data_IF_973686600058
#
_entry.id   IF_973686600058
#
_cell.length_a   1.000
_cell.length_b   1.000
_cell.length_c   1.000
_cell.angle_alpha   90.00
_cell.angle_beta   90.00
_cell.angle_gamma   90.00
#
_symmetry.space_group_name_H-M   'P 1'
#
loop_
_entity.id
_entity.type
_entity.pdbx_description
1 polymer ?
#
# COMPACT_ATOMS: atom_id res chain seq x y z
N UNK A 1 -4.17 -0.40 -2.33
CA UNK A 1 -3.51 -1.18 -1.14
C UNK A 1 -3.78 -2.43 -1.38
N UNK A 2 -3.48 -3.45 -1.80
CA UNK A 2 -4.11 -4.48 -2.39
C UNK A 2 -2.93 -5.47 -1.81
N UNK A 3 -2.09 -5.10 -1.11
CA UNK A 3 -1.12 -5.53 -0.47
C UNK A 3 -1.24 -6.00 1.57
N UNK A 4 -1.95 -6.65 1.82
CA UNK A 4 -2.17 -6.47 3.20
C UNK A 4 -1.44 -6.03 4.22
N UNK A 5 0.05 -6.73 4.49
CA UNK A 5 1.10 -6.11 5.10
C UNK A 5 1.51 -4.69 4.84
N UNK A 6 1.39 -4.13 3.80
CA UNK A 6 1.59 -2.73 3.68
C UNK A 6 0.51 -1.84 4.22
N UNK A 7 -0.88 -2.60 3.99
CA UNK A 7 -1.97 -1.68 4.61
C UNK A 7 -1.64 -1.76 6.18
N UNK A 8 -1.86 -2.99 6.75
CA UNK A 8 -1.17 -2.80 8.07
C UNK A 8 -0.34 -2.14 8.49
N UNK A 9 0.51 -2.06 7.92
CA UNK A 9 1.90 -1.45 8.60
C UNK A 9 1.44 0.29 8.20
N UNK A 10 0.54 0.89 7.51
CA UNK A 10 0.36 2.16 7.17
C UNK A 10 -0.94 2.43 8.46
N UNK A 11 -2.22 1.77 8.14
CA UNK A 11 -2.78 1.64 9.35
C UNK A 11 -2.60 1.82 10.53
N UNK A 12 -1.40 0.80 11.33
CA UNK A 12 -1.05 0.96 12.65
C UNK A 12 -0.13 2.21 12.44
N UNK A 13 0.82 2.66 11.48
CA UNK A 13 1.59 4.12 12.03
C UNK A 13 0.50 5.31 12.25
N UNK A 14 -0.70 5.78 11.04
CA UNK A 14 -1.80 6.17 11.30
C UNK A 14 -2.52 6.36 12.50
N UNK A 15 -2.66 5.15 13.13
CA UNK A 15 -3.30 4.87 14.03
C UNK A 15 -3.03 5.71 15.27
N UNK A 16 -1.44 5.20 15.07
CA UNK A 16 -0.28 5.68 16.93
C UNK A 16 -0.44 7.06 16.48
N UNK A 17 -0.48 7.67 15.09
CA UNK A 17 -0.19 9.41 14.95
C UNK A 17 -1.40 9.78 15.44
N UNK A 18 -2.39 8.85 15.18
CA UNK A 18 -4.04 10.03 15.76
C UNK A 18 -4.59 9.68 17.22
N UNK A 19 -3.82 8.73 17.84
CA UNK A 19 -4.07 8.68 19.01
C UNK A 19 -3.71 9.75 20.31
N UNK A 20 -3.06 10.74 19.66
CA UNK A 20 -1.98 12.11 19.78
C UNK A 20 -3.06 12.94 20.19
N UNK A 21 -3.57 13.71 21.17
CA UNK A 21 -4.09 15.15 20.89
C UNK A 21 -2.98 16.00 21.52
N UNK A 22 -2.93 16.91 20.67
CA UNK A 22 -1.85 18.39 20.81
C UNK A 22 -2.60 18.96 21.94
N UNK A 23 -1.47 19.90 22.97
CA UNK A 23 -2.03 20.53 23.98
C UNK A 23 -0.91 22.10 23.44
N UNK A 24 -1.75 22.94 23.72
CA UNK A 24 -0.60 24.13 24.09
C UNK A 24 -0.36 25.03 25.49
N UNK A 25 0.84 25.21 25.48
CA UNK A 25 1.47 25.59 26.21
C UNK A 25 2.03 27.02 26.64
N UNK A 26 2.34 27.69 27.72
CA UNK A 26 2.43 29.20 27.28
C UNK A 26 4.07 28.86 27.41
N UNK A 27 4.90 29.78 27.78
CA UNK A 27 6.36 30.40 27.68
C UNK A 27 7.10 29.91 28.93
N UNK A 28 6.05 29.48 29.92
CA UNK A 28 5.73 28.93 31.51
C UNK A 28 5.81 27.96 31.76
N UNK A 29 5.25 26.99 30.75
CA UNK A 29 5.40 25.39 31.01
C UNK A 29 3.50 25.04 31.52
N UNK A 30 2.89 26.59 31.43
CA UNK A 30 1.62 26.11 32.04
C UNK A 30 0.78 25.68 30.52
N UNK A 31 -0.15 24.87 30.81
CA UNK A 31 -1.23 24.45 29.99
C UNK A 31 -2.16 25.73 29.56
N UNK A 32 -2.28 26.08 28.12
CA UNK A 32 -3.28 26.84 27.92
C UNK A 32 -5.04 26.48 27.75
N UNK A 33 -5.58 26.74 28.89
CA UNK A 33 -7.06 25.76 28.74
C UNK A 33 -8.17 26.52 27.40
N UNK A 34 -7.85 28.23 27.53
CA UNK A 34 -9.00 28.31 26.29
C UNK A 34 -7.89 29.23 25.36
N UNK A 35 -8.37 28.78 23.86
CA UNK A 35 -7.51 28.95 22.76
C UNK A 35 -8.37 28.34 21.46
N UNK A 36 -8.01 29.54 20.56
CA UNK A 36 -9.32 28.95 19.44
C UNK A 36 -8.89 27.69 18.90
N UNK A 37 -6.82 27.02 18.79
CA UNK A 37 -7.08 26.17 18.47
C UNK A 37 -8.00 24.95 18.93
N UNK A 38 -8.17 24.82 20.15
CA UNK A 38 -9.24 23.86 20.97
C UNK A 38 -10.64 23.34 20.15
N UNK A 39 -11.11 24.60 19.66
CA UNK A 39 -12.20 24.43 18.63
C UNK A 39 -12.19 24.02 17.49
N UNK A 40 -10.51 24.22 16.62
CA UNK A 40 -10.44 23.15 15.71
C UNK A 40 -10.31 21.89 16.18
N UNK A 41 -9.43 21.58 17.43
CA UNK A 41 -9.52 20.09 17.59
C UNK A 41 -10.90 19.53 17.79
N UNK A 42 -11.51 19.92 18.34
CA UNK A 42 -13.24 19.43 18.82
C UNK A 42 -13.77 19.35 17.47
N UNK A 43 -13.92 20.02 16.40
CA UNK A 43 -14.58 19.74 15.21
C UNK A 43 -13.73 20.43 14.12
N UNK A 44 -12.66 19.63 13.16
CA UNK A 44 -11.90 20.32 12.30
C UNK A 44 -12.39 20.85 10.97
N UNK A 45 -13.86 19.67 10.69
CA UNK A 45 -14.61 20.21 9.55
C UNK A 45 -16.33 19.15 9.61
N UNK A 46 -17.15 19.41 9.19
CA UNK A 46 -18.52 19.01 9.55
C UNK A 46 -18.49 17.21 9.83
N UNK A 47 -17.54 16.44 9.04
CA UNK A 47 -17.86 15.26 8.62
C UNK A 47 -16.76 14.24 9.81
N UNK A 48 -15.72 14.72 10.35
CA UNK A 48 -14.32 14.24 10.89
C UNK A 48 -14.05 15.06 12.45
N UNK A 49 -13.64 13.84 12.91
CA UNK A 49 -12.67 13.92 14.55
C UNK A 49 -11.39 14.43 14.01
N UNK A 50 -10.94 15.28 15.30
CA UNK A 50 -9.43 15.68 15.07
C UNK A 50 -8.94 13.71 14.42
N UNK A 51 -8.84 12.87 14.85
CA UNK A 51 -8.22 12.05 15.37
C UNK A 51 -8.79 11.28 13.55
N UNK A 52 -9.82 11.22 12.82
CA UNK A 52 -9.69 10.84 11.87
C UNK A 52 -9.03 12.04 10.76
N UNK A 53 -8.89 13.00 10.54
CA UNK A 53 -8.01 14.02 10.23
C UNK A 53 -6.63 13.83 9.80
N UNK A 54 -6.15 13.41 11.59
CA UNK A 54 -4.75 13.05 12.12
C UNK A 54 -4.13 11.42 10.99
N UNK A 55 -5.33 10.59 10.72
CA UNK A 55 -5.53 9.46 10.65
C UNK A 55 -5.42 9.21 8.84
N UNK A 56 -5.93 10.42 8.62
CA UNK A 56 -5.36 10.84 6.52
C UNK A 56 -4.90 10.79 6.45
N UNK A 57 -4.43 11.93 7.00
CA UNK A 57 -3.08 13.02 6.79
C UNK A 57 -1.87 12.22 7.28
N UNK A 58 -1.79 11.00 8.10
CA UNK A 58 -1.01 10.11 8.03
C UNK A 58 -0.70 8.97 7.16
N UNK A 59 -1.87 8.46 6.74
CA UNK A 59 -2.23 7.44 5.40
C UNK A 59 -1.61 8.10 3.82
N UNK A 60 -1.71 9.16 4.02
CA UNK A 60 -1.47 9.99 2.54
C UNK A 60 0.03 10.51 3.12
N UNK A 61 0.75 11.06 4.27
CA UNK A 61 2.57 11.03 4.36
C UNK A 61 2.85 9.84 4.01
N UNK A 62 2.60 8.24 4.51
CA UNK A 62 3.16 7.33 4.89
C UNK A 62 2.70 6.77 2.90
N UNK A 63 2.15 6.73 2.19
CA UNK A 63 1.55 6.69 0.20
C UNK A 63 2.81 7.30 -0.13
N UNK A 64 2.52 8.36 0.07
CA UNK A 64 2.90 9.53 -0.74
C UNK A 64 3.92 10.55 -0.43
N UNK A 65 4.58 10.65 0.88
CA UNK A 65 5.71 10.88 1.51
C UNK A 65 5.19 12.95 1.38
N UNK A 66 3.91 13.38 1.04
CA UNK A 66 3.15 14.87 1.26
C UNK A 66 1.56 14.53 1.10
N UNK A 67 1.29 15.45 2.02
CA UNK A 67 0.11 15.64 2.82
C UNK A 67 -0.33 17.12 2.34
N UNK A 68 -2.01 17.55 1.67
CA UNK A 68 -2.45 18.45 1.62
C UNK A 68 -3.97 18.44 2.67
N UNK A 69 -4.02 19.60 2.87
CA UNK A 69 -5.24 19.87 4.15
C UNK A 69 -5.53 21.66 3.91
N UNK A 70 -7.12 21.41 2.81
CA UNK A 70 -7.61 22.85 3.15
C UNK A 70 -8.16 23.73 4.22
N UNK A 71 -7.68 24.86 3.99
CA UNK A 71 -7.71 25.66 5.46
C UNK A 71 -7.83 26.89 5.03
N UNK A 72 -9.15 27.17 4.72
CA UNK A 72 -9.58 28.70 3.96
C UNK A 72 -9.47 29.81 5.11
N UNK A 73 -8.06 30.74 5.00
CA UNK A 73 -7.93 32.10 5.71
C UNK A 73 -9.13 32.97 5.46
N UNK A 74 -10.04 33.08 4.98
CA UNK A 74 -11.41 34.08 4.82
C UNK A 74 -12.32 33.45 5.90
N UNK A 75 -12.41 32.54 6.09
CA UNK A 75 -13.27 31.91 7.14
C UNK A 75 -13.74 32.22 8.54
N UNK A 76 -12.96 33.40 8.96
CA UNK A 76 -13.10 33.91 10.04
C UNK A 76 -14.30 34.16 11.10
N UNK A 77 -15.37 33.84 9.89
CA UNK A 77 -16.95 34.23 10.53
C UNK A 77 -17.63 32.59 10.01
N UNK A 78 -16.78 31.48 9.83
CA UNK A 78 -17.46 29.99 9.22
C UNK A 78 -16.67 29.10 10.12
N UNK A 79 -17.14 28.98 10.96
CA UNK A 79 -16.34 27.59 11.55
C UNK A 79 -14.23 27.00 11.43
N UNK A 80 -13.73 27.30 11.82
CA UNK A 80 -12.41 26.79 11.44
C UNK A 80 -12.07 25.35 10.74
N UNK A 81 -12.30 25.48 9.11
CA UNK A 81 -12.70 24.20 8.52
C UNK A 81 -11.19 23.77 7.92
N UNK A 82 -10.91 22.47 8.54
CA UNK A 82 -9.45 21.76 8.31
C UNK A 82 -10.12 20.59 7.78
N UNK A 83 -9.70 20.98 6.19
CA UNK A 83 -10.05 19.08 5.84
C UNK A 83 -9.31 18.57 4.54
N UNK A 84 -8.91 17.45 5.42
CA UNK A 84 -7.75 16.94 4.84
C UNK A 84 -7.95 16.37 3.11
N UNK A 85 -7.37 16.10 2.21
CA UNK A 85 -7.69 16.20 1.02
C UNK A 85 -6.44 15.02 0.00
N UNK A 86 -7.09 14.11 -0.71
CA UNK A 86 -6.66 12.98 -0.94
C UNK A 86 -5.16 13.56 -1.81
N UNK A 87 -4.25 13.34 -1.57
CA UNK A 87 -2.64 13.68 -2.03
C UNK A 87 -2.26 13.51 -3.81
N UNK A 88 -2.93 11.96 -3.94
CA UNK A 88 -3.18 11.96 -5.37
C UNK A 88 -3.78 12.79 -6.42
N UNK A 89 -4.82 13.44 -5.87
CA UNK A 89 -5.84 14.58 -6.28
C UNK A 89 -5.93 15.53 -6.61
N UNK A 90 -4.61 16.41 -5.48
CA UNK A 90 -3.91 17.58 -5.42
C UNK A 90 -2.99 17.68 -6.37
N UNK A 91 -2.63 18.59 -7.58
CA UNK A 91 -1.83 18.80 -7.81
C UNK A 91 -0.81 20.32 -8.21
N UNK A 92 0.27 20.51 -7.38
CA UNK A 92 0.89 21.55 -7.48
C UNK A 92 1.27 22.62 -8.50
N UNK A 93 0.64 23.60 -9.01
CA UNK A 93 1.28 24.69 -9.66
C UNK A 93 2.56 25.73 -9.18
N UNK A 94 3.34 25.63 -9.80
CA UNK A 94 4.57 25.86 -9.89
C UNK A 94 4.39 27.37 -10.63
N UNK A 95 5.08 28.72 -10.01
CA UNK A 95 5.35 30.18 -10.27
C UNK A 95 6.34 30.19 -11.65
N UNK A 96 6.88 29.20 -12.28
CA UNK A 96 7.87 29.15 -13.16
C UNK A 96 9.07 30.14 -12.61
N UNK A 97 9.06 30.78 -11.40
CA UNK A 97 10.36 31.80 -11.09
C UNK A 97 11.33 30.68 -10.65
N UNK A 98 12.25 31.64 -11.32
CA UNK A 98 14.23 30.87 -10.74
C UNK A 98 14.66 31.35 -9.33
N UNK A 99 15.06 30.17 -8.89
CA UNK A 99 15.63 30.47 -7.28
C UNK A 99 16.05 31.92 -7.40
N UNK A 100 16.63 32.64 -7.91
CA UNK A 100 16.93 34.26 -7.21
C UNK A 100 15.67 35.17 -7.01
N UNK A 101 14.67 34.73 -7.58
CA UNK A 101 13.24 35.46 -7.13
C UNK A 101 12.60 34.84 -5.80
N UNK A 102 13.25 33.76 -5.27
CA UNK A 102 12.19 33.22 -4.41
C UNK A 102 12.36 33.98 -3.19
N UNK A 103 13.37 34.99 -2.86
CA UNK A 103 13.09 36.19 -1.56
C UNK A 103 11.70 36.75 -1.75
N UNK A 104 11.16 37.04 -2.44
CA UNK A 104 9.52 37.36 -2.68
C UNK A 104 8.56 36.78 -2.68
N UNK A 105 8.73 35.37 -3.42
CA UNK A 105 7.37 34.53 -3.62
C UNK A 105 7.96 33.19 -3.64
N UNK A 106 7.14 32.35 -3.09
CA UNK A 106 7.68 30.83 -3.17
C UNK A 106 7.43 30.45 -4.72
N UNK A 107 8.23 29.11 -4.39
CA UNK A 107 8.01 28.20 -6.05
C UNK A 107 6.77 28.00 -6.27
N UNK A 108 5.73 27.38 -5.40
CA UNK A 108 4.33 27.17 -5.83
C UNK A 108 3.49 28.51 -5.70
N UNK A 109 2.69 28.41 -6.37
CA UNK A 109 2.28 29.75 -7.35
C UNK A 109 0.30 29.04 -6.65
N UNK A 110 -0.30 27.93 -6.14
CA UNK A 110 -1.29 27.75 -5.80
C UNK A 110 -1.33 26.00 -5.89
N UNK A 111 -3.16 25.24 -6.03
CA UNK A 111 -2.66 23.58 -5.83
C UNK A 111 -4.34 23.88 -7.03
N UNK A 112 -4.16 22.71 -7.29
CA UNK A 112 -5.55 22.40 -8.20
C UNK A 112 -6.04 20.91 -7.61
N UNK A 113 -7.13 20.97 -6.95
CA UNK A 113 -8.14 19.72 -6.98
C UNK A 113 -8.63 18.85 -7.85
N UNK A 114 -8.86 17.89 -8.29
CA UNK A 114 -9.73 17.13 -8.82
C UNK A 114 -10.71 16.22 -8.54
N UNK A 115 -12.14 16.63 -8.74
CA UNK A 115 -12.89 16.03 -7.80
C UNK A 115 -13.25 14.12 -8.45
N UNK A 116 -14.22 13.57 -8.11
CA UNK A 116 -14.06 12.40 -8.64
C UNK A 116 -15.10 12.92 -9.76
N UNK A 117 -15.79 13.74 -10.19
CA UNK A 117 -17.06 14.22 -11.26
C UNK A 117 -16.12 14.63 -12.66
N UNK A 118 -14.35 14.77 -12.25
CA UNK A 118 -13.33 15.24 -13.24
C UNK A 118 -13.33 16.96 -13.52
N UNK A 119 -13.99 17.56 -11.96
CA UNK A 119 -14.17 19.04 -12.06
C UNK A 119 -12.84 19.27 -11.62
N UNK A 120 -12.23 20.68 -12.17
CA UNK A 120 -10.78 21.16 -11.24
C UNK A 120 -11.20 22.19 -10.35
N UNK A 121 -11.11 22.61 -9.60
CA UNK A 121 -10.99 23.41 -8.38
C UNK A 121 -9.34 24.37 -8.27
N UNK A 122 -9.39 25.30 -8.51
CA UNK A 122 -7.82 25.81 -7.90
C UNK A 122 -8.04 26.52 -5.75
N UNK A 123 -7.12 26.29 -5.97
CA UNK A 123 -6.83 26.62 -4.25
C UNK A 123 -5.57 27.43 -4.57
N UNK A 124 -5.62 28.60 -3.08
CA UNK A 124 -4.78 29.41 -3.88
C UNK A 124 -3.92 29.27 -2.45
N UNK A 125 -2.13 29.56 -2.06
CA UNK A 125 -1.35 29.02 -1.18
C UNK A 125 -1.87 29.22 -0.22
N UNK A 126 -2.66 30.14 -0.33
CA UNK A 126 -2.65 30.81 1.08
C UNK A 126 -3.85 29.46 2.26
N UNK A 127 -4.61 29.33 1.07
CA UNK A 127 -5.92 28.54 1.61
C UNK A 127 -5.26 26.56 1.81
N UNK A 128 -4.14 26.36 1.56
CA UNK A 128 -3.81 25.32 1.68
C UNK A 128 -2.63 25.01 2.50
N UNK A 129 -2.58 24.41 3.71
CA UNK A 129 -1.39 23.22 4.40
C UNK A 129 -0.55 22.35 3.65
N UNK A 130 0.31 22.71 3.05
CA UNK A 130 1.08 21.46 2.38
C UNK A 130 2.37 21.06 3.60
N UNK A 131 1.70 19.65 3.86
CA UNK A 131 3.15 18.92 4.59
C UNK A 131 3.66 18.22 4.02
N UNK A 132 5.01 17.95 4.37
CA UNK A 132 5.89 16.75 3.14
C UNK A 132 7.23 16.90 3.68
N UNK A 133 7.22 15.26 3.55
CA UNK A 133 8.70 14.73 4.44
C UNK A 133 9.75 14.84 3.23
N UNK A 134 10.65 15.99 3.95
CA UNK A 134 12.24 16.09 3.28
C UNK A 134 13.19 15.21 2.98
N UNK A 135 12.95 15.26 1.44
CA UNK A 135 13.90 13.99 0.84
C UNK A 135 15.36 14.11 0.45
N UNK A 136 15.43 14.92 0.49
CA UNK A 136 17.03 15.52 -0.13
C UNK A 136 17.05 16.09 -1.28
N UNK A 137 16.31 15.14 -2.49
CA UNK A 137 16.60 15.45 -3.69
C UNK A 137 15.61 16.13 -4.41
N UNK A 138 14.80 16.14 -4.04
CA UNK A 138 13.37 16.98 -4.30
C UNK A 138 13.25 18.25 -3.58
N UNK A 139 12.74 19.50 -4.45
CA UNK A 139 13.05 20.53 -3.73
C UNK A 139 10.80 20.72 -3.45
N UNK A 140 10.30 20.26 -3.90
CA UNK A 140 8.88 20.57 -3.90
C UNK A 140 8.28 19.41 -3.42
N UNK A 141 8.26 18.36 -4.60
CA UNK A 141 7.37 16.98 -3.82
C UNK A 141 8.39 15.89 -4.04
N UNK A 142 8.27 15.38 -2.70
CA UNK A 142 9.27 14.29 -2.33
C UNK A 142 9.20 12.97 -2.89
N UNK A 143 10.01 12.47 -3.56
CA UNK A 143 10.21 10.54 -3.58
C UNK A 143 8.51 9.91 -2.23
N UNK A 144 7.91 9.20 -2.91
CA UNK A 144 7.43 8.66 -2.38
C UNK A 144 8.21 7.50 -1.72
N UNK A 145 7.95 6.92 -0.49
CA UNK A 145 8.27 5.88 0.36
C UNK A 145 8.02 4.16 -0.39
N UNK A 146 6.97 4.40 -0.92
CA UNK A 146 6.55 3.54 -1.78
C UNK A 146 7.15 2.99 -2.87
N UNK A 147 7.84 3.89 -3.69
CA UNK A 147 8.57 3.70 -4.59
C UNK A 147 9.92 3.14 -4.34
N UNK A 148 10.26 3.32 -3.35
CA UNK A 148 11.42 2.57 -3.11
C UNK A 148 11.39 1.22 -2.31
N UNK A 149 9.96 0.55 -2.10
CA UNK A 149 9.49 -0.70 -1.80
C UNK A 149 9.12 -1.17 -3.23
N UNK A 150 9.41 -1.10 -4.08
CA UNK A 150 8.48 -1.33 -5.38
C UNK A 150 8.84 -3.11 -5.79
N UNK A 151 10.36 -3.34 -5.03
CA UNK A 151 10.58 -4.93 -5.42
C UNK A 151 10.04 -5.51 -3.70
N UNK A 152 10.33 -5.10 -2.84
CA UNK A 152 9.18 -6.34 -1.70
C UNK A 152 7.98 -6.23 -2.39
N UNK A 153 7.48 -4.94 -2.82
CA UNK A 153 5.87 -5.13 -2.49
C UNK A 153 5.73 -5.76 -3.73
N UNK A 154 6.31 -5.99 -5.00
CA UNK A 154 6.32 -7.05 -6.20
C UNK A 154 6.52 -8.11 -5.84
N UNK A 155 7.42 -8.70 -4.93
CA UNK A 155 7.75 -10.35 -4.61
C UNK A 155 6.60 -10.67 -3.63
N UNK A 156 5.93 -9.89 -2.88
CA UNK A 156 4.81 -10.58 -1.73
C UNK A 156 3.84 -10.46 -3.26
N UNK A 157 3.47 -9.41 -3.66
CA UNK A 157 2.45 -9.68 -4.82
C UNK A 157 2.35 -10.81 -5.77
N UNK A 158 4.06 -11.16 -6.00
CA UNK A 158 4.15 -12.72 -7.07
C UNK A 158 3.83 -13.58 -5.81
N UNK A 159 4.33 -13.55 -4.43
CA UNK A 159 4.49 -14.82 -3.88
C UNK A 159 2.59 -14.95 -3.42
N UNK A 160 1.78 -14.30 -3.34
CA UNK A 160 0.25 -14.04 -3.23
C UNK A 160 0.03 -14.96 -4.54
N UNK A 161 -0.01 -14.33 -5.77
CA UNK A 161 -0.51 -14.95 -6.81
C UNK A 161 -0.05 -16.76 -7.35
N UNK A 162 1.05 -16.96 -6.97
CA UNK A 162 2.02 -18.33 -6.84
C UNK A 162 1.02 -19.23 -5.97
N UNK A 163 0.88 -18.61 -5.41
CA UNK A 163 0.32 -19.33 -3.88
C UNK A 163 -1.22 -19.66 -4.20
N UNK A 164 -1.90 -18.86 -4.91
CA UNK A 164 -3.41 -19.27 -5.55
C UNK A 164 -3.03 -20.29 -6.42
N UNK A 165 -2.27 -20.07 -7.44
CA UNK A 165 -1.92 -20.65 -8.53
C UNK A 165 -2.07 -22.24 -8.05
N UNK A 166 -0.44 -22.35 -6.71
CA UNK A 166 -0.71 -23.57 -6.35
C UNK A 166 -1.72 -24.27 -5.62
N UNK A 167 -2.65 -23.50 -5.01
CA UNK A 167 -3.93 -24.24 -4.19
C UNK A 167 -5.32 -24.55 -5.46
N UNK A 168 -4.93 -23.78 -6.22
CA UNK A 168 -6.00 -24.20 -7.28
C UNK A 168 -6.06 -24.82 -8.01
N UNK A 169 -4.32 -25.37 -8.81
CA UNK A 169 -4.21 -26.49 -9.03
C UNK A 169 -3.62 -27.91 -7.86
N UNK A 170 -4.06 -27.89 -7.30
CA UNK A 170 -3.79 -28.97 -5.89
C UNK A 170 -2.28 -28.65 -5.33
N UNK A 171 -1.34 -28.10 -5.65
CA UNK A 171 0.21 -28.42 -5.66
C UNK A 171 0.70 -28.91 -6.87
N UNK A 172 -0.20 -29.56 -7.83
CA UNK A 172 0.35 -30.34 -9.18
C UNK A 172 0.56 -29.31 -10.25
N UNK A 173 1.56 -28.87 -10.44
CA UNK A 173 2.10 -28.80 -11.87
C UNK A 173 3.24 -29.45 -12.79
N UNK A 174 2.64 -30.16 -13.03
CA UNK A 174 3.80 -31.61 -14.05
C UNK A 174 3.54 -31.53 -15.46
N UNK A 175 4.51 -32.96 -15.81
CA UNK A 175 4.56 -33.26 -17.56
C UNK A 175 3.96 -34.47 -16.91
N UNK A 176 2.72 -34.85 -18.10
CA UNK A 176 2.16 -35.82 -18.16
C UNK A 176 2.61 -36.96 -19.16
N UNK A 177 3.69 -37.74 -18.77
CA UNK A 177 4.65 -38.35 -20.40
C UNK A 177 3.81 -39.94 -20.16
N UNK A 178 3.63 -40.46 -21.71
CA UNK A 178 3.52 -42.21 -21.56
C UNK A 178 4.63 -42.38 -20.93
N UNK A 179 4.47 -43.93 -20.35
CA UNK A 179 5.60 -44.27 -19.73
C UNK A 179 5.99 -45.60 -20.69
N UNK A 180 7.12 -45.45 -20.23
CA UNK A 180 8.12 -46.63 -21.52
C UNK A 180 7.72 -48.11 -20.86
N UNK A 181 7.19 -48.79 -22.20
CA UNK A 181 7.24 -50.43 -22.01
C UNK A 181 8.33 -51.10 -21.93
N UNK A 182 9.01 -52.05 -20.76
CA UNK A 182 10.66 -52.81 -20.63
C UNK A 182 10.72 -52.98 -22.08
N UNK A 183 9.66 -53.51 -23.01
CA UNK A 183 10.49 -53.59 -24.43
C UNK A 183 10.27 -52.90 -25.44
N UNK A 184 10.75 -51.96 -25.68
CA UNK A 184 10.93 -51.08 -26.70
C UNK A 184 10.92 -50.02 -26.96
N UNK A 185 10.10 -49.00 -26.48
CA UNK A 185 9.88 -48.00 -26.54
C UNK A 185 8.70 -47.05 -26.47
N UNK A 186 8.90 -45.66 -25.89
CA UNK A 186 7.21 -45.16 -25.41
C UNK A 186 6.37 -45.71 -26.77
N UNK A 187 5.14 -45.47 -26.32
CA UNK A 187 4.23 -45.31 -27.49
C UNK A 187 3.68 -43.93 -27.55
N UNK A 188 3.68 -43.00 -28.32
CA UNK A 188 3.57 -41.60 -28.28
C UNK A 188 1.94 -41.66 -27.93
N UNK A 189 1.63 -40.90 -27.28
CA UNK A 189 0.21 -40.98 -27.05
C UNK A 189 -0.57 -40.56 -28.15
N UNK A 190 -1.57 -40.53 -28.28
CA UNK A 190 -2.48 -40.13 -29.94
C UNK A 190 -2.56 -38.96 -29.58
N UNK A 191 -2.65 -37.78 -30.78
CA UNK A 191 -3.34 -36.16 -30.47
C UNK A 191 -4.90 -36.48 -29.58
N UNK A 192 -5.85 -37.37 -30.06
CA UNK A 192 -6.87 -37.20 -29.02
C UNK A 192 -6.63 -37.89 -28.02
N UNK A 193 -6.16 -38.56 -27.71
CA UNK A 193 -5.76 -38.90 -26.07
C UNK A 193 -5.31 -37.63 -24.99
N UNK A 194 -4.09 -36.90 -26.17
CA UNK A 194 -3.47 -35.57 -25.18
C UNK A 194 -4.71 -34.77 -25.11
N UNK A 195 -5.75 -34.79 -25.71
CA UNK A 195 -6.84 -33.77 -25.74
C UNK A 195 -7.98 -34.07 -24.64
N UNK A 196 -8.00 -35.67 -24.74
CA UNK A 196 -9.03 -36.28 -23.67
C UNK A 196 -8.51 -36.02 -22.38
N UNK A 197 -7.23 -36.37 -22.09
CA UNK A 197 -6.81 -36.03 -20.70
C UNK A 197 -6.41 -34.44 -20.76
N UNK A 198 -6.29 -33.60 -21.42
CA UNK A 198 -6.40 -32.25 -21.10
C UNK A 198 -7.95 -31.40 -20.68
N UNK A 199 -8.96 -32.21 -21.35
CA UNK A 199 -10.55 -31.58 -20.90
C UNK A 199 -10.67 -32.17 -19.76
N UNK A 200 -10.68 -33.62 -19.38
CA UNK A 200 -10.41 -34.44 -18.20
C UNK A 200 -9.55 -33.55 -17.14
N UNK A 201 -8.53 -33.21 -16.85
CA UNK A 201 -8.11 -32.06 -16.16
C UNK A 201 -8.50 -30.99 -16.00
N UNK A 202 -9.07 -30.40 -16.92
CA UNK A 202 -9.40 -29.24 -16.83
C UNK A 202 -10.85 -28.74 -16.12
N UNK A 203 -12.05 -30.06 -16.63
CA UNK A 203 -13.32 -30.41 -16.37
C UNK A 203 -13.36 -30.64 -15.03
N UNK A 204 -12.38 -31.47 -14.11
CA UNK A 204 -12.61 -31.90 -12.94
C UNK A 204 -12.98 -31.08 -12.14
N UNK A 205 -14.06 -31.80 -11.24
CA UNK A 205 -14.27 -31.05 -9.96
C UNK A 205 -13.15 -31.19 -8.59
N UNK A 206 -13.04 -29.80 -7.70
CA UNK A 206 -11.55 -29.89 -7.03
C UNK A 206 -11.55 -31.36 -6.38
N UNK A 207 -12.64 -32.19 -6.29
CA UNK A 207 -12.28 -33.42 -5.17
C UNK A 207 -12.29 -34.98 -6.16
N UNK A 208 -12.52 -34.78 -7.73
CA UNK A 208 -12.69 -36.06 -8.52
C UNK A 208 -11.56 -36.55 -8.88
N UNK A 209 -11.30 -38.42 -8.69
CA UNK A 209 -9.85 -38.57 -9.09
C UNK A 209 -10.39 -39.24 -10.35
N UNK A 210 -8.89 -38.16 -10.97
CA UNK A 210 -9.10 -39.00 -12.36
C UNK A 210 -8.58 -40.35 -12.39
N UNK A 211 -9.39 -41.34 -13.82
CA UNK A 211 -9.22 -42.63 -13.71
C UNK A 211 -8.38 -42.20 -15.20
N UNK A 212 -7.65 -42.80 -15.36
CA UNK A 212 -6.83 -43.33 -17.41
C UNK A 212 -6.72 -44.20 -17.36
N UNK A 213 -7.08 -44.94 -18.53
CA UNK A 213 -6.70 -46.50 -19.26
C UNK A 213 -5.26 -46.65 -19.64
N UNK A 214 -4.53 -45.07 -19.64
CA UNK A 214 -3.04 -45.01 -20.34
C UNK A 214 -2.49 -45.27 -19.59
N UNK A 215 -1.55 -45.68 -19.65
CA UNK A 215 -0.13 -45.57 -18.77
C UNK A 215 0.70 -44.36 -18.40
N UNK A 216 0.14 -43.50 -17.67
CA UNK A 216 0.93 -42.72 -17.67
C UNK A 216 2.06 -42.10 -17.28
N UNK A 217 3.04 -41.30 -17.14
CA UNK A 217 4.19 -41.28 -15.59
C UNK A 217 3.57 -39.45 -15.52
N UNK A 218 4.06 -39.46 -14.36
CA UNK A 218 3.81 -37.70 -13.62
C UNK A 218 4.87 -37.62 -13.11
N UNK A 219 5.07 -36.29 -14.30
CA UNK A 219 6.80 -35.48 -13.82
C UNK A 219 6.58 -34.61 -12.83
N UNK A 220 6.51 -34.34 -11.69
CA UNK A 220 6.31 -33.03 -11.35
C UNK A 220 7.25 -32.02 -11.39
N UNK A 221 6.89 -30.26 -12.48
CA UNK A 221 7.74 -29.57 -12.60
C UNK A 221 7.95 -28.58 -11.06
N UNK A 222 7.09 -28.86 -10.37
CA UNK A 222 7.57 -27.68 -9.08
C UNK A 222 8.45 -28.32 -8.09
N UNK A 223 9.10 -26.89 -8.08
CA UNK A 223 10.17 -27.25 -6.97
C UNK A 223 9.57 -27.53 -5.51
N UNK A 224 9.57 -28.26 -4.48
CA UNK A 224 9.10 -28.53 -3.13
C UNK A 224 8.43 -26.70 -2.71
N UNK A 225 7.96 -26.54 -2.03
CA UNK A 225 7.48 -25.02 -1.27
C UNK A 225 8.38 -24.56 -0.41
N UNK A 226 9.15 -25.71 0.26
CA UNK A 226 10.21 -25.72 1.27
C UNK A 226 11.66 -25.27 0.64
N UNK A 227 12.05 -26.04 -0.35
CA UNK A 227 12.83 -25.68 -1.64
C UNK A 227 13.15 -24.28 -1.75
N UNK A 228 11.70 -23.50 -2.16
CA UNK A 228 11.77 -22.00 -2.41
C UNK A 228 11.94 -21.08 -1.59
N UNK A 229 12.26 -21.74 -0.58
CA UNK A 229 12.35 -20.74 1.09
C UNK A 229 11.07 -19.54 0.87
N UNK A 230 10.22 -19.57 0.34
CA UNK A 230 9.04 -18.55 0.02
C UNK A 230 8.85 -18.48 1.60
N UNK A 231 8.71 -19.01 2.26
CA UNK A 231 7.80 -18.21 3.69
C UNK A 231 9.60 -17.00 4.85
N UNK A 232 10.73 -17.76 3.95
CA UNK A 232 11.54 -17.31 4.74
C UNK A 232 11.57 -15.57 4.02
N UNK A 233 12.16 -15.72 2.43
CA UNK A 233 11.39 -14.59 1.68
C UNK A 233 11.29 -13.69 1.96
N UNK A 234 9.19 -14.40 2.54
CA UNK A 234 7.59 -13.44 3.04
C UNK A 234 7.97 -12.73 4.15
N UNK A 235 8.86 -13.36 4.99
CA UNK A 235 9.29 -12.84 6.26
C UNK A 235 10.08 -11.60 5.92
N UNK A 236 11.08 -11.46 5.35
CA UNK A 236 11.97 -10.74 4.57
C UNK A 236 11.48 -9.89 4.02
N UNK A 237 10.83 -10.03 3.20
CA UNK A 237 10.20 -8.53 2.63
C UNK A 237 8.75 -7.95 3.73
N UNK A 238 8.64 -8.81 4.48
CA UNK A 238 7.58 -7.94 5.26
C UNK A 238 8.22 -7.24 6.39
N UNK A 239 9.75 -7.67 6.86
CA UNK A 239 10.53 -6.62 7.41
C UNK A 239 10.60 -5.62 6.79
N UNK A 240 11.37 -6.14 5.69
CA UNK A 240 12.12 -4.74 4.80
C UNK A 240 10.71 -3.32 5.07
N UNK A 241 9.39 -3.65 4.61
CA UNK A 241 7.89 -2.83 4.78
C UNK A 241 8.25 -2.05 6.14
N UNK A 242 8.14 -3.26 7.46
CA UNK A 242 8.52 -2.49 9.13
C UNK A 242 9.73 -1.43 9.29
N UNK A 243 10.55 -1.74 8.76
CA UNK A 243 11.72 -1.04 8.71
C UNK A 243 11.53 0.50 8.34
N UNK A 244 10.78 0.58 7.08
CA UNK A 244 10.88 1.49 5.71
C UNK A 244 9.96 2.57 6.41
N UNK A 245 8.97 1.91 7.26
CA UNK A 245 8.00 3.08 8.12
C UNK A 245 8.61 3.20 9.69
N UNK A 246 9.96 3.30 9.86
CA UNK A 246 10.56 3.03 11.03
C UNK A 246 9.79 2.32 12.18
N UNK A 247 9.12 1.39 11.91
CA UNK A 247 8.05 0.48 13.13
C UNK A 247 8.78 -0.75 13.49
N UNK A 248 8.12 -0.70 14.64
CA UNK A 248 9.04 -2.11 15.51
C UNK A 248 8.19 -2.89 15.43
N UNK A 249 8.65 -4.59 14.80
CA UNK A 249 8.47 -5.67 14.32
C UNK A 249 6.90 -6.24 15.42
N UNK A 250 7.93 -6.11 16.67
CA UNK A 250 6.90 -6.57 17.74
C UNK A 250 5.57 -5.94 17.59
N UNK A 251 5.48 -4.85 17.32
CA UNK A 251 3.69 -4.37 16.85
C UNK A 251 2.94 -5.32 15.90
N UNK A 252 3.47 -6.02 15.43
CA UNK A 252 2.64 -7.37 14.74
C UNK A 252 2.90 -8.28 14.47
N UNK A 253 4.01 -8.43 15.57
CA UNK A 253 4.11 -10.08 15.94
C UNK A 253 3.29 -10.41 16.99
N UNK A 254 1.93 -11.65 17.11
CA UNK A 254 0.96 -12.36 17.85
C UNK A 254 1.68 -12.86 19.31
N UNK A 255 3.15 -12.99 19.58
CA UNK A 255 3.58 -13.22 20.31
C UNK A 255 3.37 -12.73 21.71
N UNK A 256 2.33 -13.31 22.41
CA UNK A 256 2.10 -12.54 24.07
C UNK A 256 3.55 -12.68 24.56
N UNK A 257 3.84 -11.59 24.67
CA UNK A 257 5.33 -11.08 25.66
C UNK A 257 4.98 -12.18 26.72
N UNK A 258 6.42 -12.79 26.50
CA UNK A 258 6.88 -13.78 27.79
C UNK A 258 7.00 -12.90 29.23
N UNK A 259 6.89 -12.56 29.59
CA UNK A 259 6.83 -11.89 31.31
C UNK A 259 8.25 -12.27 31.44
#
# INVERSE_FOLDING_TARGET
>A
LDIPELRAVIEKRASMMSSNVPCLYNENGEKIQNHWFYDVLDKPNPTQSWSDVVFSLSVMDALYSNTFAYCPKRSFNVRNLFVPLPSDKVQIKLSGRRLKQMETEGLISGYCFQYDDGKLENIDVDDMVYITTPDGMNLIKPVSRIETLKYPLSNLSAQYHKRNVLLENIGAIGILSAQQNDIGGAIPMTPEEKRQIQRDWFNRSKDELIITESNVNWTPMTYPTRDLLLFEEQTADKLALIDAFGLNYNLFSNEKGST
#
